data_IF_946007181150
#
_entry.id   IF_946007181150
#
_cell.length_a   1.000
_cell.length_b   1.000
_cell.length_c   1.000
_cell.angle_alpha   90.00
_cell.angle_beta   90.00
_cell.angle_gamma   90.00
#
_symmetry.space_group_name_H-M   'P 1'
#
loop_
_entity.id
_entity.type
_entity.pdbx_description
1 polymer ?
#
# COMPACT_ATOMS: atom_id res chain seq x y z
N UNK A 1 -12.19 14.60 12.46
CA UNK A 1 -12.68 14.01 11.51
C UNK A 1 -12.06 14.16 10.19
N UNK A 2 -12.34 14.90 9.27
CA UNK A 2 -11.80 15.05 7.89
C UNK A 2 -10.48 14.56 7.74
N UNK A 3 -9.48 14.94 8.36
CA UNK A 3 -8.10 14.28 8.69
C UNK A 3 -8.06 12.64 8.97
N UNK A 4 -8.74 12.24 9.95
CA UNK A 4 -8.89 10.48 10.11
C UNK A 4 -9.79 9.93 8.50
N UNK A 5 -10.87 10.72 8.14
CA UNK A 5 -11.15 10.26 6.69
C UNK A 5 -10.16 10.06 5.51
N UNK A 6 -9.64 10.96 5.11
CA UNK A 6 -7.82 11.30 4.52
C UNK A 6 -7.18 10.16 4.50
N UNK A 7 -6.80 10.10 6.17
CA UNK A 7 -5.68 8.81 6.42
C UNK A 7 -6.59 7.38 5.97
N UNK A 8 -8.00 7.47 6.19
CA UNK A 8 -8.61 5.86 6.09
C UNK A 8 -8.48 5.77 4.50
N UNK A 9 -9.20 6.78 4.20
CA UNK A 9 -9.04 6.69 2.18
C UNK A 9 -7.64 6.42 1.89
N UNK A 10 -6.33 7.17 1.85
CA UNK A 10 -5.32 6.97 1.35
C UNK A 10 -4.81 5.46 1.86
N UNK A 11 -4.82 5.64 2.98
CA UNK A 11 -4.28 3.96 3.51
C UNK A 11 -4.76 2.74 2.72
N UNK A 12 -6.21 2.56 2.66
CA UNK A 12 -7.29 1.91 1.74
C UNK A 12 -6.88 1.83 0.42
N UNK A 13 -6.89 2.97 0.10
CA UNK A 13 -6.25 2.91 -2.15
C UNK A 13 -4.63 1.89 -1.79
N UNK A 14 -3.74 2.90 -1.00
CA UNK A 14 -2.47 2.57 -1.31
C UNK A 14 -2.03 0.93 -0.81
N UNK A 15 -2.80 0.86 -0.02
CA UNK A 15 -2.85 -1.06 0.21
C UNK A 15 -3.53 -1.69 -0.51
N UNK A 16 -4.39 -1.58 -1.25
CA UNK A 16 -4.34 -2.28 -2.41
C UNK A 16 -3.99 -2.31 -3.29
N UNK A 17 -3.18 -1.48 -4.09
CA UNK A 17 -2.28 -0.78 -4.92
C UNK A 17 -1.25 -1.72 -4.61
N UNK A 18 -0.61 -1.88 -3.64
CA UNK A 18 0.56 -2.57 -2.93
C UNK A 18 0.14 -3.74 -3.33
N UNK A 19 -1.17 -4.67 -2.81
CA UNK A 19 -1.29 -5.78 -2.91
C UNK A 19 -1.93 -6.54 -4.79
N UNK A 20 -2.26 -5.71 -5.76
CA UNK A 20 -1.97 -5.58 -7.15
C UNK A 20 -0.63 -5.88 -7.52
N UNK A 21 0.60 -4.61 -7.03
CA UNK A 21 1.63 -4.89 -7.10
C UNK A 21 2.24 -5.75 -7.14
N UNK A 22 1.89 -6.50 -5.96
CA UNK A 22 2.69 -8.06 -5.18
C UNK A 22 2.32 -9.15 -5.82
N UNK A 23 1.28 -9.00 -6.57
CA UNK A 23 0.55 -10.05 -7.53
C UNK A 23 0.91 -10.30 -8.65
N UNK A 24 1.46 -8.72 -9.35
CA UNK A 24 2.42 -8.82 -10.51
C UNK A 24 3.94 -8.96 -10.37
N UNK A 25 4.46 -8.33 -9.11
CA UNK A 25 5.57 -9.46 -9.10
C UNK A 25 5.68 -10.66 -9.07
N UNK A 26 4.82 -11.62 -8.11
CA UNK A 26 4.59 -13.29 -8.71
C UNK A 26 4.36 -13.43 -9.71
N UNK A 27 3.36 -12.68 -10.57
CA UNK A 27 3.40 -12.93 -12.01
C UNK A 27 4.89 -13.07 -12.91
N UNK A 28 5.44 -11.91 -12.68
CA UNK A 28 6.66 -11.76 -13.54
C UNK A 28 7.81 -13.04 -13.42
N UNK A 29 7.48 -13.74 -12.49
CA UNK A 29 8.21 -15.49 -12.43
C UNK A 29 7.94 -16.39 -13.95
N UNK A 30 6.71 -16.09 -14.01
CA UNK A 30 6.09 -16.97 -15.65
C UNK A 30 6.63 -16.49 -16.87
N UNK A 31 6.86 -14.93 -17.21
CA UNK A 31 7.65 -14.85 -18.29
C UNK A 31 9.43 -15.21 -18.60
N UNK A 32 9.39 -15.02 -19.75
CA UNK A 32 10.87 -15.37 -20.24
C UNK A 32 11.31 -14.17 -21.05
N UNK A 33 13.04 -14.09 -21.40
CA UNK A 33 13.34 -13.27 -22.77
C UNK A 33 13.16 -11.96 -22.44
N UNK A 34 12.41 -11.44 -24.01
CA UNK A 34 11.25 -10.72 -23.89
C UNK A 34 10.28 -10.14 -23.43
N UNK A 35 9.99 -11.48 -23.36
CA UNK A 35 8.03 -10.46 -22.13
C UNK A 35 8.39 -10.80 -20.91
N UNK A 36 9.61 -11.04 -20.25
CA UNK A 36 10.02 -10.63 -19.01
C UNK A 36 10.68 -8.86 -19.13
N UNK A 37 11.41 -8.81 -19.49
CA UNK A 37 12.06 -7.48 -19.60
C UNK A 37 11.23 -6.89 -20.23
N UNK A 38 9.93 -6.85 -20.67
CA UNK A 38 8.93 -5.90 -20.74
C UNK A 38 7.98 -5.59 -19.59
N UNK A 39 7.53 -7.10 -19.52
CA UNK A 39 6.82 -6.96 -17.42
C UNK A 39 7.53 -6.59 -16.37
N UNK A 40 8.72 -6.46 -16.58
CA UNK A 40 9.75 -6.01 -15.89
C UNK A 40 9.59 -4.49 -15.76
N UNK A 41 9.91 -3.81 -16.73
CA UNK A 41 9.44 -2.45 -17.07
C UNK A 41 8.03 -1.74 -17.01
N UNK A 42 7.18 -2.58 -17.01
CA UNK A 42 5.93 -2.50 -16.89
C UNK A 42 5.57 -2.23 -15.21
N UNK A 43 6.02 -3.15 -14.37
CA UNK A 43 6.38 -3.23 -13.38
C UNK A 43 6.72 -2.08 -12.68
N UNK A 44 7.98 -1.89 -12.95
CA UNK A 44 8.87 -0.57 -12.99
C UNK A 44 8.06 0.93 -12.66
N UNK A 45 7.63 0.74 -14.15
CA UNK A 45 6.40 2.23 -14.06
C UNK A 45 5.26 1.77 -13.18
N UNK A 46 4.66 0.59 -13.00
CA UNK A 46 3.73 1.13 -11.90
C UNK A 46 3.92 1.71 -10.72
N UNK A 47 5.26 0.44 -9.79
CA UNK A 47 5.55 1.29 -8.59
C UNK A 47 5.90 2.79 -8.63
N UNK A 48 6.41 3.19 -10.01
CA UNK A 48 6.52 5.04 -10.03
C UNK A 48 5.40 5.53 -9.87
N UNK A 49 4.12 5.17 -10.45
CA UNK A 49 3.15 6.01 -10.19
C UNK A 49 2.59 5.58 -8.68
N UNK A 50 2.80 4.23 -8.33
CA UNK A 50 2.47 4.30 -6.52
C UNK A 50 3.23 5.30 -6.03
N UNK A 51 4.46 5.54 -6.00
CA UNK A 51 4.88 6.66 -5.33
C UNK A 51 4.70 7.73 -5.63
N UNK A 52 3.97 8.13 -6.74
CA UNK A 52 3.29 8.99 -6.47
C UNK A 52 1.89 9.25 -5.82
N UNK A 53 1.29 8.26 -6.11
CA UNK A 53 0.43 8.44 -4.74
C UNK A 53 0.10 8.42 -3.18
N UNK A 54 1.17 7.61 -3.16
CA UNK A 54 2.07 7.52 -1.90
C UNK A 54 2.52 9.38 -1.14
N UNK A 55 3.00 9.83 -2.51
CA UNK A 55 3.56 11.32 -2.13
C UNK A 55 2.12 11.85 -1.79
N UNK A 56 1.24 12.38 -2.52
CA UNK A 56 0.00 12.71 -2.48
C UNK A 56 -0.39 12.32 -1.37
N UNK A 57 -0.79 10.95 -0.62
CA UNK A 57 -1.35 10.73 0.66
C UNK A 57 -0.45 11.45 1.97
N UNK A 58 0.99 11.33 1.51
CA UNK A 58 1.92 12.15 2.40
C UNK A 58 1.58 13.79 2.74
N UNK A 59 1.24 14.23 1.88
CA UNK A 59 0.88 15.69 1.34
C UNK A 59 -0.54 16.05 2.20
N UNK A 60 -1.29 15.42 1.71
CA UNK A 60 -2.57 15.36 2.48
C UNK A 60 -2.72 14.84 3.78
N UNK A 61 -1.89 13.92 4.37
CA UNK A 61 -2.29 13.33 5.54
C UNK A 61 -1.13 14.22 6.87
N UNK A 62 0.02 14.03 6.35
CA UNK A 62 1.25 14.75 6.93
C UNK A 62 1.68 13.14 7.75
N UNK A 63 1.07 12.28 7.56
CA UNK A 63 1.32 11.36 8.48
C UNK A 63 2.56 10.69 7.62
N UNK A 64 3.93 10.67 8.50
CA UNK A 64 5.12 10.30 8.44
C UNK A 64 5.57 9.07 7.91
N UNK A 65 4.46 7.80 8.39
CA UNK A 65 4.58 6.74 8.14
C UNK A 65 4.36 6.24 6.38
N UNK A 66 3.91 7.05 5.66
CA UNK A 66 3.69 7.20 4.36
C UNK A 66 5.32 7.62 3.77
N UNK A 67 6.09 8.66 4.51
CA UNK A 67 7.05 8.45 3.84
C UNK A 67 8.22 7.51 4.02
N UNK A 68 7.88 6.38 5.19
CA UNK A 68 8.36 5.32 5.42
C UNK A 68 7.99 4.14 4.43
N UNK A 69 6.91 4.27 3.50
CA UNK A 69 6.52 3.87 2.69
C UNK A 69 6.81 3.88 1.48
N UNK A 70 7.29 5.11 1.35
CA UNK A 70 8.67 5.85 0.27
C UNK A 70 9.72 5.27 -0.13
N UNK A 71 10.57 5.01 1.00
CA UNK A 71 11.99 5.06 1.38
C UNK A 71 11.49 3.29 0.79
N UNK A 72 10.85 2.52 1.52
CA UNK A 72 10.48 1.29 1.08
C UNK A 72 10.35 0.75 -0.07
N UNK A 73 9.47 1.39 -1.20
CA UNK A 73 9.02 1.39 -2.60
C UNK A 73 10.11 2.13 -3.50
N UNK A 74 10.29 3.10 -3.09
CA UNK A 74 11.77 3.59 -3.82
C UNK A 74 13.34 2.98 -4.37
N UNK A 75 13.47 2.17 -3.24
CA UNK A 75 14.35 1.17 -3.79
C UNK A 75 14.14 -0.18 -4.23
N UNK A 76 12.89 -0.36 -4.50
CA UNK A 76 12.82 -1.90 -4.83
C UNK A 76 13.79 -2.04 -5.91
N UNK A 77 13.94 -3.58 -6.08
CA UNK A 77 15.12 -4.18 -6.98
C UNK A 77 14.48 -5.39 -7.65
N UNK A 78 13.14 -5.54 -8.47
CA UNK A 78 12.31 -6.90 -8.56
C UNK A 78 13.18 -7.40 -9.55
N UNK A 79 14.61 -7.40 -9.64
CA UNK A 79 15.38 -8.62 -10.04
C UNK A 79 15.63 -9.46 -8.71
N UNK A 80 15.77 -9.19 -7.98
CA UNK A 80 15.52 -9.69 -6.15
C UNK A 80 14.25 -9.53 -5.74
N UNK A 81 13.71 -10.49 -6.16
CA UNK A 81 12.45 -10.85 -5.70
C UNK A 81 11.68 -11.09 -4.35
N UNK A 82 12.96 -11.74 -3.44
CA UNK A 82 12.60 -11.62 -1.87
C UNK A 82 12.82 -10.59 -1.05
N UNK A 83 13.99 -9.59 -1.61
CA UNK A 83 14.02 -8.18 -0.99
C UNK A 83 12.64 -7.49 -1.27
N UNK A 84 12.11 -7.25 -2.84
CA UNK A 84 11.29 -6.55 -3.01
C UNK A 84 9.96 -7.20 -2.45
N UNK A 85 9.31 -8.37 -2.24
CA UNK A 85 8.47 -8.77 -1.64
C UNK A 85 8.33 -8.67 -0.06
N UNK A 86 9.57 -8.60 0.54
CA UNK A 86 9.52 -8.13 1.96
C UNK A 86 9.31 -6.76 2.17
N UNK A 87 9.81 -6.05 1.43
CA UNK A 87 9.59 -4.42 1.06
C UNK A 87 8.47 -4.13 1.07
N UNK A 88 7.24 -4.45 0.13
CA UNK A 88 6.41 -4.30 -0.31
C UNK A 88 5.02 -5.20 0.84
N UNK A 89 5.16 -6.22 1.35
CA UNK A 89 4.87 -6.64 2.72
C UNK A 89 5.28 -5.95 3.81
N UNK A 90 6.03 -5.10 4.00
CA UNK A 90 6.35 -3.98 4.88
C UNK A 90 5.34 -3.04 4.65
N UNK A 91 5.42 -2.21 3.38
CA UNK A 91 4.32 -1.37 3.10
C UNK A 91 2.59 -1.26 3.63
N UNK A 92 2.53 -2.27 2.79
CA UNK A 92 1.29 -3.05 2.96
C UNK A 92 0.83 -2.97 4.60
N UNK A 93 2.02 -4.04 5.18
CA UNK A 93 1.37 -4.14 7.15
C UNK A 93 1.33 -2.29 7.68
N UNK A 94 2.34 -1.34 6.81
CA UNK A 94 2.07 -0.08 7.87
C UNK A 94 0.76 0.52 7.09
N UNK A 95 0.85 0.43 5.93
CA UNK A 95 -0.93 0.72 4.92
C UNK A 95 -2.62 -0.13 5.93
N UNK A 96 -2.16 -0.95 6.30
CA UNK A 96 -3.33 -1.61 6.89
C UNK A 96 -3.20 -1.27 8.38
N UNK A 97 -2.04 -0.83 9.55
CA UNK A 97 -2.11 -0.27 10.27
C UNK A 97 -2.44 1.18 10.45
N UNK A 98 -2.57 2.21 9.73
CA UNK A 98 -2.73 3.21 9.23
C UNK A 98 -4.59 3.40 9.19
N UNK A 99 -4.95 2.25 8.04
CA UNK A 99 -6.15 2.37 7.91
C UNK A 99 -7.13 2.06 9.33
N UNK A 100 -6.62 1.25 10.10
CA UNK A 100 -7.21 0.28 10.83
C UNK A 100 -7.49 1.44 12.15
N UNK A 101 -6.10 2.30 12.65
CA UNK A 101 -6.52 3.13 13.56
C UNK A 101 -7.47 4.27 12.89
N UNK A 102 -7.56 5.06 11.86
CA UNK A 102 -8.16 5.55 11.33
C UNK A 102 -9.84 5.18 11.57
N UNK A 103 -10.21 4.14 10.74
CA UNK A 103 -11.51 3.33 11.19
C UNK A 103 -11.60 3.40 12.51
N UNK A 104 -11.16 2.60 13.44
CA UNK A 104 -11.34 2.80 14.50
C UNK A 104 -11.75 3.85 15.91
N UNK A 105 -10.99 5.18 15.30
CA UNK A 105 -11.29 6.73 15.52
C UNK A 105 -12.33 7.27 14.88
N UNK A 106 -12.53 6.87 14.16
CA UNK A 106 -13.87 7.59 12.55
C UNK A 106 -15.41 6.55 13.26
N UNK A 107 -15.02 5.13 13.53
CA UNK A 107 -15.68 4.40 14.06
C UNK A 107 -16.31 3.35 15.48
N UNK A 108 -15.00 3.46 15.80
CA UNK A 108 -14.88 2.90 17.29
C UNK A 108 -16.34 2.58 17.75
N UNK A 109 -16.90 3.59 18.77
CA UNK A 109 -18.09 3.80 19.32
C UNK A 109 -19.51 3.29 19.01
N UNK A 110 -19.39 3.52 17.91
CA UNK A 110 -20.79 3.04 16.99
C UNK A 110 -20.65 1.63 16.01
N UNK A 111 -19.62 1.06 16.08
CA UNK A 111 -19.32 -0.36 16.09
C UNK A 111 -19.18 -1.50 17.12
N UNK A 112 -18.86 -0.90 18.22
CA UNK A 112 -19.06 -1.62 19.64
C UNK A 112 -20.88 -1.65 20.25
N UNK A 113 -21.43 -0.74 19.53
CA UNK A 113 -22.91 -0.49 19.80
C UNK A 113 -23.60 -1.24 19.07
N UNK A 114 -23.35 -1.44 17.66
CA UNK A 114 -24.19 -2.19 16.44
C UNK A 114 -23.79 -3.82 16.89
N UNK A 115 -22.76 -4.20 17.58
CA UNK A 115 -22.30 -5.41 18.08
C UNK A 115 -23.24 -6.10 19.26
N UNK A 116 -23.15 -4.73 19.70
CA UNK A 116 -24.23 -5.02 21.28
C UNK A 116 -26.02 -5.13 21.29
N UNK A 117 -26.28 -4.65 20.24
CA UNK A 117 -27.21 -4.41 20.39
C UNK A 117 -27.96 -5.24 18.84
N UNK A 118 -27.34 -6.31 17.80
CA UNK A 118 -27.58 -7.25 17.27
C UNK A 118 -26.81 -9.01 18.28
N UNK A 119 -26.50 -8.63 19.81
CA UNK A 119 -26.40 -10.10 20.24
C UNK A 119 -27.50 -10.04 21.27
#
# INVERSE_FOLDING_TARGET
MYEMMNLLKHSERIKSELIIGSKMLVALKGFKDAEFTGALKMLEQYFQALLTEVGIALNSTKDLRFKDILDLISNLNFADYNTSMESISKAVSITTTCANEAFQTLFGDKAEKDRISKG
#
